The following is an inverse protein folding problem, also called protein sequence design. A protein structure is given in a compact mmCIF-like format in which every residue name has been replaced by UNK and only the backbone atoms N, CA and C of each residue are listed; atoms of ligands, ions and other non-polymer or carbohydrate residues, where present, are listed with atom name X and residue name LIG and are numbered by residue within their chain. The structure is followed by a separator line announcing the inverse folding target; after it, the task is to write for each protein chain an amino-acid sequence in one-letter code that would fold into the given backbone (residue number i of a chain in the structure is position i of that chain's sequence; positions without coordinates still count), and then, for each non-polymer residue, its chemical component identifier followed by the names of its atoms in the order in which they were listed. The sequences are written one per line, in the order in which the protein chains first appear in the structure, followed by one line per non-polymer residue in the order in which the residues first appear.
data_IF_017998243859
#
_entry.id   IF_017998243859
#
_cell.length_a   1.000
_cell.length_b   1.000
_cell.length_c   1.000
_cell.angle_alpha   90.00
_cell.angle_beta   90.00
_cell.angle_gamma   90.00
#
_symmetry.space_group_name_H-M   'P 1'
#
loop_
_entity.id
_entity.type
_entity.pdbx_description
1 polymer ?
#
# COMPACT_ATOMS: atom_id res chain seq x y z
N UNK A 1 22.30 -19.01 -7.29
CA UNK A 1 22.26 -17.70 -6.75
C UNK A 1 20.98 -17.15 -6.38
N UNK A 2 20.43 -17.15 -5.44
CA UNK A 2 19.03 -16.25 -5.49
C UNK A 2 19.58 -15.30 -4.90
N UNK A 3 18.70 -14.04 -5.77
CA UNK A 3 19.28 -13.22 -5.39
C UNK A 3 19.20 -12.40 -4.19
N UNK A 4 20.30 -11.91 -3.03
CA UNK A 4 19.69 -11.47 -2.20
C UNK A 4 18.99 -10.41 -1.68
N UNK A 5 18.31 -9.43 -2.40
CA UNK A 5 17.27 -8.57 -3.10
C UNK A 5 16.17 -9.39 -2.85
N UNK A 6 15.73 -10.60 -2.89
CA UNK A 6 14.48 -11.54 -3.25
C UNK A 6 14.42 -11.92 -1.83
N UNK A 7 15.83 -12.38 -1.42
CA UNK A 7 15.48 -12.98 0.44
C UNK A 7 15.51 -11.69 1.16
N UNK A 8 15.49 -10.10 1.10
CA UNK A 8 14.83 -8.76 2.02
C UNK A 8 13.77 -8.66 1.71
N UNK A 9 13.05 -9.08 0.17
CA UNK A 9 11.40 -8.75 -0.02
C UNK A 9 11.09 -9.88 0.62
N UNK A 10 11.42 -10.94 1.24
CA UNK A 10 10.79 -11.95 1.21
C UNK A 10 10.60 -12.14 3.04
N UNK A 11 11.67 -11.12 3.44
CA UNK A 11 11.76 -11.23 5.04
C UNK A 11 10.33 -10.09 5.14
N UNK A 12 10.60 -8.86 4.74
CA UNK A 12 9.41 -8.07 4.91
C UNK A 12 8.14 -8.50 4.46
N UNK A 13 7.49 -9.60 3.33
CA UNK A 13 6.47 -10.06 3.19
C UNK A 13 6.23 -11.16 4.29
N UNK A 14 7.30 -11.80 4.86
CA UNK A 14 7.02 -12.69 6.10
C UNK A 14 6.69 -11.68 7.63
N UNK A 15 7.12 -10.85 7.38
CA UNK A 15 7.01 -9.94 8.78
C UNK A 15 5.68 -9.26 8.37
N UNK A 16 4.79 -8.94 7.28
CA UNK A 16 3.66 -7.94 7.10
C UNK A 16 3.09 -9.52 7.51
N UNK A 17 3.22 -10.62 7.16
CA UNK A 17 2.18 -11.69 7.34
C UNK A 17 1.97 -11.87 9.05
N UNK A 18 3.75 -11.93 9.63
CA UNK A 18 3.27 -12.18 11.28
C UNK A 18 2.72 -11.37 11.94
N UNK A 19 2.19 -9.63 11.08
CA UNK A 19 1.39 -9.07 12.07
C UNK A 19 0.04 -9.03 11.85
N UNK A 20 -0.32 -9.43 10.71
CA UNK A 20 -2.03 -9.89 10.12
C UNK A 20 -2.64 -11.13 11.78
N UNK A 21 -1.77 -11.69 12.22
CA UNK A 21 -2.30 -12.59 12.85
C UNK A 21 -2.43 -12.45 14.18
N UNK A 22 -1.96 -10.85 14.88
CA UNK A 22 -2.14 -10.45 15.60
C UNK A 22 -3.97 -10.07 16.21
N UNK A 23 -4.38 -10.75 17.02
CA UNK A 23 -5.86 -11.14 17.31
C UNK A 23 -6.67 -9.70 17.78
N UNK A 24 -7.81 -9.21 18.24
CA UNK A 24 -7.97 -7.87 18.06
C UNK A 24 -8.82 -7.74 19.25
N UNK A 25 -8.43 -6.32 19.54
CA UNK A 25 -9.06 -5.37 20.16
C UNK A 25 -10.30 -4.67 20.12
N UNK A 26 -11.24 -5.07 21.04
CA UNK A 26 -13.11 -4.49 20.66
C UNK A 26 -12.33 -3.08 21.12
N UNK A 27 -13.17 -1.72 20.58
CA UNK A 27 -13.52 -0.43 20.28
C UNK A 27 -15.00 -0.50 19.94
N UNK A 28 -15.31 0.59 20.58
CA UNK A 28 -16.24 1.37 19.80
C UNK A 28 -16.51 1.79 18.76
N UNK A 29 -16.51 1.87 17.52
CA UNK A 29 -16.91 2.03 16.12
C UNK A 29 -16.85 3.50 15.86
N UNK A 30 -16.02 4.75 16.10
CA UNK A 30 -16.47 5.39 15.27
C UNK A 30 -16.76 5.83 14.13
N UNK A 31 -18.22 6.97 13.36
CA UNK A 31 -18.60 7.48 12.11
C UNK A 31 -17.05 6.92 11.59
N UNK A 32 -17.60 6.17 10.36
CA UNK A 32 -16.63 5.70 9.09
C UNK A 32 -17.06 6.24 8.03
N UNK A 33 -17.56 7.45 7.41
CA UNK A 33 -18.61 7.36 6.36
C UNK A 33 -17.85 6.87 4.92
N UNK A 34 -18.49 6.36 3.83
CA UNK A 34 -17.70 5.92 2.53
C UNK A 34 -17.08 7.73 2.00
N UNK A 35 -17.69 8.21 1.94
CA UNK A 35 -17.80 9.82 1.18
C UNK A 35 -16.65 10.80 2.41
N UNK A 36 -15.77 10.76 3.01
CA UNK A 36 -15.36 11.49 4.03
C UNK A 36 -13.60 11.94 3.21
N UNK A 37 -13.05 12.83 3.59
CA UNK A 37 -12.12 13.67 3.11
C UNK A 37 -10.88 12.55 3.48
N UNK A 38 -10.79 12.06 4.92
CA UNK A 38 -9.99 10.85 5.01
C UNK A 38 -10.03 9.70 3.67
N UNK A 39 -11.01 9.19 2.82
CA UNK A 39 -10.76 8.06 1.53
C UNK A 39 -10.38 9.12 0.82
N UNK A 40 -10.30 9.71 0.45
CA UNK A 40 -9.53 10.80 -1.00
C UNK A 40 -8.57 10.91 -0.76
N UNK A 41 -7.99 10.93 0.98
CA UNK A 41 -6.39 10.92 1.50
C UNK A 41 -5.62 9.75 1.13
N UNK A 42 -6.57 8.39 1.54
CA UNK A 42 -6.21 7.07 1.52
C UNK A 42 -5.98 6.51 -0.29
N UNK A 43 -6.91 6.87 -1.02
CA UNK A 43 -6.79 6.85 -2.27
C UNK A 43 -5.62 7.69 -3.08
N UNK A 44 -5.66 8.64 -2.72
CA UNK A 44 -4.46 9.73 -3.06
C UNK A 44 -3.11 9.30 -2.87
N UNK A 45 -3.25 9.32 -1.79
CA UNK A 45 -1.52 8.62 -0.85
C UNK A 45 -1.21 7.62 -1.82
N UNK A 46 -2.07 6.61 -2.01
CA UNK A 46 -1.99 4.99 -2.31
C UNK A 46 -1.53 5.42 -3.68
N UNK A 47 -2.37 6.15 -4.59
CA UNK A 47 -1.79 5.92 -5.82
C UNK A 47 -0.47 6.67 -6.06
N UNK A 48 0.00 7.97 -5.15
CA UNK A 48 1.09 8.47 -5.22
C UNK A 48 2.16 7.82 -4.98
N UNK A 49 2.31 7.01 -4.11
CA UNK A 49 3.33 6.31 -3.26
C UNK A 49 3.29 5.16 -4.66
N UNK A 50 2.50 4.45 -5.23
CA UNK A 50 2.71 3.47 -6.12
C UNK A 50 3.26 3.88 -7.52
N UNK A 51 2.87 5.54 -7.91
CA UNK A 51 3.48 5.72 -9.22
C UNK A 51 4.80 6.71 -9.05
N UNK A 52 4.96 7.26 -7.83
CA UNK A 52 6.53 7.73 -7.30
C UNK A 52 7.51 6.96 -7.28
N UNK A 53 7.52 5.64 -6.64
CA UNK A 53 8.22 4.17 -6.51
C UNK A 53 8.49 3.83 -7.47
N UNK A 54 6.97 3.55 -8.37
CA UNK A 54 7.60 3.14 -10.22
C UNK A 54 8.35 3.53 -10.73
N UNK A 55 7.95 5.12 -10.75
CA UNK A 55 9.34 6.05 -11.55
C UNK A 55 10.51 6.11 -10.95
N UNK A 56 10.82 5.84 -9.59
CA UNK A 56 12.52 6.31 -9.26
C UNK A 56 13.24 4.70 -10.02
N UNK A 57 12.60 3.30 -9.34
CA UNK A 57 12.70 1.83 -9.70
C UNK A 57 13.00 2.25 -11.36
N UNK A 58 11.82 2.15 -12.14
CA UNK A 58 12.36 2.48 -13.51
C UNK A 58 13.15 3.64 -13.85
N UNK A 59 13.51 4.59 -13.76
CA UNK A 59 13.89 5.78 -14.39
C UNK A 59 15.24 6.06 -13.61
N UNK A 60 15.15 5.60 -12.24
CA UNK A 60 16.77 6.24 -11.62
C UNK A 60 17.59 4.69 -10.97
N UNK A 61 16.44 3.36 -11.29
CA UNK A 61 17.44 2.29 -11.29
C UNK A 61 17.75 1.44 -11.97
N UNK A 62 16.83 1.85 -13.45
CA UNK A 62 17.07 1.03 -14.28
C UNK A 62 16.23 -0.66 -14.32
N UNK A 63 15.28 -0.17 -13.53
CA UNK A 63 14.71 -1.72 -12.95
C UNK A 63 13.05 -1.94 -14.26
N UNK A 64 13.06 -3.00 -14.81
CA UNK A 64 12.29 -3.81 -15.65
C UNK A 64 10.88 -3.37 -14.98
N UNK A 65 10.29 -2.60 -15.77
CA UNK A 65 8.60 -2.24 -15.59
C UNK A 65 7.51 -3.30 -14.96
N UNK A 66 8.16 -4.41 -15.08
CA UNK A 66 7.55 -5.67 -14.96
C UNK A 66 7.72 -6.05 -13.14
N UNK A 67 9.35 -5.75 -13.03
CA UNK A 67 9.75 -5.60 -12.04
C UNK A 67 9.59 -5.28 -10.50
N UNK A 68 9.47 -3.64 -10.99
CA UNK A 68 9.31 -2.37 -10.89
C UNK A 68 7.50 -2.49 -10.12
N UNK A 69 6.72 -2.84 -10.88
CA UNK A 69 5.13 -2.85 -10.67
C UNK A 69 5.31 -3.59 -9.20
N UNK A 70 5.56 -4.67 -9.10
CA UNK A 70 5.45 -5.87 -7.89
C UNK A 70 6.19 -4.85 -6.76
N UNK A 71 7.17 -4.01 -6.83
CA UNK A 71 7.62 -3.58 -5.47
C UNK A 71 6.55 -2.16 -5.71
N UNK A 72 6.65 -1.59 -6.35
CA UNK A 72 5.96 0.30 -6.29
C UNK A 72 4.75 -0.55 -5.94
N UNK A 73 3.89 -1.54 -5.94
CA UNK A 73 2.23 -1.70 -5.55
C UNK A 73 3.17 -2.36 -4.22
N UNK A 74 3.63 -3.30 -3.61
CA UNK A 74 3.91 -4.27 -2.35
C UNK A 74 4.46 -2.63 -1.60
N UNK A 75 5.23 -1.52 -1.28
CA UNK A 75 5.15 -0.85 -0.70
C UNK A 75 3.93 0.18 -0.43
N UNK A 76 2.82 0.58 -1.65
CA UNK A 76 1.78 1.23 -1.18
C UNK A 76 1.27 0.32 -0.45
N UNK A 77 1.01 -0.95 -0.63
CA UNK A 77 -0.25 -2.31 0.53
C UNK A 77 0.86 -1.60 1.62
N UNK A 78 1.93 -1.93 1.84
CA UNK A 78 2.44 -1.57 3.48
C UNK A 78 2.16 -0.36 3.87
N UNK A 79 2.47 0.50 3.27
CA UNK A 79 1.74 1.73 3.29
C UNK A 79 0.27 1.94 4.68
N UNK A 80 -0.64 1.49 3.62
CA UNK A 80 -2.16 1.48 3.86
C UNK A 80 -2.10 0.78 4.76
N UNK A 81 -1.98 -0.98 4.68
CA UNK A 81 -1.61 -1.47 5.83
C UNK A 81 -1.56 -1.22 7.11
N UNK A 82 -0.20 -0.28 7.07
CA UNK A 82 1.04 0.02 8.09
C UNK A 82 -0.13 1.28 8.82
N UNK A 83 -0.59 2.39 8.22
CA UNK A 83 -1.21 3.22 8.44
C UNK A 83 -2.24 2.67 9.53
N UNK A 84 -3.62 1.36 8.81
CA UNK A 84 -4.34 1.11 9.76
C UNK A 84 -4.02 0.47 11.07
N UNK A 85 -2.81 -0.37 10.77
CA UNK A 85 -2.51 -1.42 12.10
C UNK A 85 -2.38 -0.13 13.34
N UNK A 86 -1.25 0.89 12.60
CA UNK A 86 -0.76 1.80 13.95
C UNK A 86 -1.71 2.81 14.56
N UNK A 87 -2.75 2.73 13.01
CA UNK A 87 -3.81 4.17 14.19
C UNK A 87 -5.41 2.50 14.92
N UNK A 88 -4.83 1.97 14.91
CA UNK A 88 -5.70 0.53 15.49
C UNK A 88 -5.12 0.57 17.11
N UNK A 89 -3.57 1.11 17.25
CA UNK A 89 -3.07 0.97 18.10
C UNK A 89 -3.17 2.26 18.92
N UNK A 90 -3.71 3.74 18.50
CA UNK A 90 -3.69 4.91 18.93
C UNK A 90 -5.36 4.72 20.24
N UNK A 91 -4.82 5.76 21.02
CA UNK A 91 -6.33 5.66 22.47
C UNK A 91 -7.05 6.04 21.17
N UNK A 92 -8.61 5.30 21.11
CA UNK A 92 -9.41 5.63 20.23
C UNK A 92 -9.27 5.64 18.60
N UNK A 93 -8.14 4.72 18.38
CA UNK A 93 -8.03 5.01 17.23
C UNK A 93 -8.51 3.78 16.65
N UNK A 94 -9.20 3.37 15.52
CA UNK A 94 -9.75 1.92 15.01
C UNK A 94 -9.33 1.74 13.49
N UNK A 95 -9.44 0.42 13.10
CA UNK A 95 -9.31 0.07 11.99
C UNK A 95 -10.08 0.18 11.32
N UNK A 96 -10.39 0.99 9.89
CA UNK A 96 -11.14 1.42 9.39
C UNK A 96 -10.96 -0.06 7.68
N UNK A 97 -11.94 -0.85 7.46
CA UNK A 97 -11.87 -1.77 6.13
C UNK A 97 -11.95 -0.82 4.89
N UNK A 98 -12.67 0.67 4.89
CA UNK A 98 -13.21 1.68 4.23
C UNK A 98 -11.67 2.41 3.57
N UNK A 99 -10.87 2.54 4.09
CA UNK A 99 -9.42 3.50 4.32
C UNK A 99 -8.92 2.39 3.50
N UNK A 100 -8.67 0.75 3.71
CA UNK A 100 -8.45 -0.17 3.17
C UNK A 100 -8.79 -0.59 1.63
N UNK A 101 -10.16 -0.15 1.05
CA UNK A 101 -10.24 0.16 0.30
C UNK A 101 -10.40 1.07 -0.60
N UNK A 102 -10.31 2.23 -0.07
CA UNK A 102 -9.92 3.56 -0.74
C UNK A 102 -8.44 3.08 -1.09
N UNK A 103 -7.46 2.77 -0.40
CA UNK A 103 -6.31 2.70 -0.85
C UNK A 103 -6.07 0.98 -2.00
N UNK A 104 -6.77 0.44 -2.17
CA UNK A 104 -6.93 -0.80 -2.97
C UNK A 104 -7.48 0.28 -4.33
N UNK A 105 -8.64 1.02 -3.97
CA UNK A 105 -8.77 1.87 -5.33
C UNK A 105 -7.76 2.78 -5.70
N UNK A 106 -6.84 3.42 -4.88
CA UNK A 106 -6.12 4.26 -5.46
C UNK A 106 -4.72 3.56 -6.15
N UNK A 107 -4.19 2.17 -5.18
CA UNK A 107 -3.65 0.91 -5.92
C UNK A 107 -3.85 1.12 -7.36
N UNK A 108 -5.51 0.58 -7.78
CA UNK A 108 -5.44 0.21 -8.97
C UNK A 108 -5.25 1.01 -10.06
N UNK A 109 -5.83 2.20 -9.51
CA UNK A 109 -5.76 3.18 -10.29
C UNK A 109 -4.44 3.81 -11.08
N UNK A 110 -3.29 3.56 -9.83
CA UNK A 110 -1.84 3.52 -10.51
C UNK A 110 -1.53 2.66 -11.38
N UNK A 111 -1.61 1.12 -11.09
CA UNK A 111 -1.46 0.09 -11.55
C UNK A 111 -2.27 0.58 -13.19
N UNK A 112 -3.34 0.62 -13.16
CA UNK A 112 -4.01 1.56 -14.82
C UNK A 112 -2.97 2.82 -15.58
N UNK A 113 -2.98 3.66 -14.68
CA UNK A 113 -2.18 4.22 -15.34
C UNK A 113 -0.45 3.82 -16.25
N UNK A 114 -0.10 2.93 -14.91
CA UNK A 114 1.31 2.21 -15.23
C UNK A 114 1.19 1.54 -16.32
N UNK A 115 -0.55 0.92 -16.90
CA UNK A 115 -0.15 0.50 -17.80
C UNK A 115 -0.64 0.71 -18.67
N UNK A 116 -1.06 2.16 -19.13
CA UNK A 116 -1.35 2.68 -20.68
C UNK A 116 -0.07 2.88 -21.05
N UNK A 117 -0.37 2.44 -22.57
CA UNK A 117 0.59 2.83 -23.97
C UNK A 117 1.53 4.04 -23.42
N UNK A 118 2.42 3.97 -23.14
CA UNK A 118 3.63 5.19 -23.90
C UNK A 118 3.67 5.54 -25.53
N UNK A 119 2.43 6.99 -25.70
CA UNK A 119 2.95 6.83 -26.98
C UNK A 119 4.36 7.73 -27.11
N UNK A 120 5.36 6.70 -27.86
CA UNK A 120 6.60 7.33 -27.98
C UNK A 120 6.37 7.24 -29.34
#
# INVERSE_FOLDING_TARGET
MVNAYLRKVLLFITLGLSLLLASPVKEEKPKDPWFAFDKVQHFTFACLISLSTQYVLVNKMAMPKNEAIIISSSVSLIAGVGKELYDRNKPKGFFSRRDLIADLLGLGFAVYIIGLPSKA
#
